data_IF_155757033592
#
_entry.id   IF_155757033592
#
_cell.length_a   1.000
_cell.length_b   1.000
_cell.length_c   1.000
_cell.angle_alpha   90.00
_cell.angle_beta   90.00
_cell.angle_gamma   90.00
#
_symmetry.space_group_name_H-M   'P 1'
#
loop_
_entity.id
_entity.type
_entity.pdbx_description
1 polymer ?
#
# COMPACT_ATOMS: atom_id res chain seq x y z
N UNK A 1 6.36 -15.45 10.13
CA UNK A 1 7.10 -16.41 9.36
C UNK A 1 6.61 -16.12 8.16
N UNK A 2 5.53 -16.18 7.93
CA UNK A 2 5.32 -16.30 6.19
C UNK A 2 5.18 -14.69 5.45
N UNK A 3 5.06 -13.02 6.44
CA UNK A 3 5.46 -12.01 5.82
C UNK A 3 7.02 -12.30 5.35
N UNK A 4 8.04 -12.78 6.10
CA UNK A 4 9.19 -12.84 6.22
C UNK A 4 9.14 -13.64 4.31
N UNK A 5 8.67 -14.80 3.78
CA UNK A 5 9.14 -15.41 3.07
C UNK A 5 8.27 -15.68 1.95
N UNK A 6 7.77 -14.66 1.33
CA UNK A 6 6.61 -14.88 0.11
C UNK A 6 7.62 -13.92 -1.16
N UNK A 7 6.85 -14.93 -2.31
CA UNK A 7 7.72 -14.35 -3.40
C UNK A 7 6.53 -13.62 -3.99
N UNK A 8 4.89 -13.88 -3.73
CA UNK A 8 4.15 -12.63 -4.15
C UNK A 8 3.24 -12.54 -2.90
N UNK A 9 2.60 -11.07 -2.47
CA UNK A 9 2.09 -10.54 -1.87
C UNK A 9 0.70 -10.40 -2.20
N UNK A 10 -0.55 -11.27 -2.47
CA UNK A 10 -2.09 -10.70 -2.79
C UNK A 10 -2.52 -9.68 -2.31
N UNK A 11 -3.41 -8.33 -2.63
CA UNK A 11 -4.12 -7.85 -1.59
C UNK A 11 -5.14 -7.57 -2.76
N UNK A 12 -5.82 -8.45 -2.98
CA UNK A 12 -6.89 -8.24 -3.96
C UNK A 12 -8.51 -7.77 -3.25
N UNK A 13 -8.31 -6.27 -2.46
CA UNK A 13 -9.56 -6.32 -1.45
C UNK A 13 -10.70 -5.92 -2.86
N UNK A 14 -11.89 -6.31 -2.87
CA UNK A 14 -13.14 -5.25 -3.74
C UNK A 14 -13.51 -3.43 -2.94
N UNK A 15 -12.90 -3.48 -1.76
CA UNK A 15 -12.93 -2.53 -1.58
C UNK A 15 -12.05 -2.55 0.07
N UNK A 16 -11.21 -1.90 0.34
CA UNK A 16 -10.57 -1.30 1.53
C UNK A 16 -10.16 -0.30 1.55
N UNK A 17 -10.61 0.57 3.03
CA UNK A 17 -10.26 1.93 3.51
C UNK A 17 -8.76 2.12 3.81
N UNK A 18 -7.93 0.80 4.04
CA UNK A 18 -6.59 1.00 4.16
C UNK A 18 -6.28 -0.35 4.80
N UNK A 19 -5.47 -0.65 3.89
CA UNK A 19 -5.04 -2.15 3.88
C UNK A 19 -3.01 -2.56 4.95
N UNK A 20 -3.20 -2.41 5.71
CA UNK A 20 -2.11 -2.32 7.01
C UNK A 20 -1.16 -3.24 6.37
N UNK A 21 -1.37 -4.74 5.92
CA UNK A 21 -0.88 -5.82 5.38
C UNK A 21 -0.48 -5.32 4.37
N UNK A 22 -0.67 -4.78 2.98
CA UNK A 22 0.12 -4.29 2.11
C UNK A 22 1.35 -3.24 2.36
N UNK A 23 1.13 -2.79 3.48
CA UNK A 23 2.41 -1.91 4.09
C UNK A 23 3.21 -2.55 5.04
N UNK A 24 2.78 -3.72 6.01
CA UNK A 24 3.91 -4.52 6.95
C UNK A 24 4.55 -5.71 6.17
N UNK A 25 3.57 -6.21 4.83
CA UNK A 25 4.59 -7.62 4.52
C UNK A 25 5.70 -7.11 3.78
N UNK A 26 5.59 -6.02 2.86
CA UNK A 26 6.85 -5.58 1.95
C UNK A 26 8.02 -5.27 2.92
N UNK A 27 7.59 -4.28 4.23
CA UNK A 27 8.48 -4.30 5.08
C UNK A 27 9.61 -5.38 6.02
N UNK A 28 8.80 -6.35 5.82
CA UNK A 28 9.54 -7.59 6.92
C UNK A 28 9.91 -8.76 5.88
N UNK A 29 9.55 -8.52 4.61
CA UNK A 29 10.08 -9.22 3.26
C UNK A 29 11.36 -9.65 3.55
N UNK A 30 12.00 -11.06 3.59
CA UNK A 30 13.18 -11.25 2.89
C UNK A 30 13.86 -11.86 1.83
N UNK A 31 12.48 -11.53 0.78
CA UNK A 31 12.99 -12.65 -0.19
C UNK A 31 12.50 -11.24 -1.67
N UNK A 32 12.98 -9.89 -1.44
CA UNK A 32 11.88 -9.36 -2.48
C UNK A 32 10.64 -9.58 -2.87
N UNK A 33 9.88 -10.03 -2.15
CA UNK A 33 8.73 -10.76 -3.28
C UNK A 33 7.81 -9.30 -3.66
N UNK A 34 6.98 -9.72 -4.77
CA UNK A 34 6.18 -8.58 -5.49
C UNK A 34 4.66 -8.58 -4.22
N UNK A 35 4.83 -7.60 -4.66
CA UNK A 35 3.40 -7.00 -3.93
C UNK A 35 2.09 -6.42 -5.51
N UNK A 36 1.10 -7.05 -4.80
CA UNK A 36 -0.03 -7.36 -5.62
C UNK A 36 -0.99 -6.44 -5.33
N UNK A 37 -1.18 -5.17 -5.56
CA UNK A 37 -2.68 -4.07 -5.15
C UNK A 37 -3.64 -4.39 -5.61
N UNK A 38 -4.48 -4.56 -5.70
CA UNK A 38 -6.29 -3.79 -6.11
C UNK A 38 -6.21 -2.64 -5.75
N UNK A 39 -6.89 -1.47 -7.06
CA UNK A 39 -6.82 -0.83 -6.99
C UNK A 39 -8.03 0.17 -6.39
N UNK A 40 -8.99 -0.45 -5.57
CA UNK A 40 -9.74 -0.37 -4.93
C UNK A 40 -9.40 -0.33 -3.14
N UNK A 41 -7.92 -0.94 -2.97
CA UNK A 41 -7.13 -0.70 -1.48
C UNK A 41 -6.99 0.66 -1.72
N UNK A 42 -7.35 1.35 -0.48
CA UNK A 42 -6.61 2.77 -0.04
C UNK A 42 -5.12 2.72 0.05
N UNK A 43 -4.43 1.61 0.50
CA UNK A 43 -2.86 1.33 0.05
C UNK A 43 -2.32 1.77 -0.95
N UNK A 44 -2.98 1.51 -2.02
CA UNK A 44 -2.78 1.51 -3.28
C UNK A 44 -2.59 3.00 -4.02
N UNK A 45 -3.60 3.68 -3.37
CA UNK A 45 -2.94 5.38 -3.35
C UNK A 45 -1.74 5.82 -3.27
N UNK A 46 -0.63 5.21 -2.67
CA UNK A 46 0.50 5.41 -1.95
C UNK A 46 1.43 4.69 -2.28
N UNK A 47 1.02 3.31 -3.06
CA UNK A 47 2.08 2.17 -3.32
C UNK A 47 2.10 1.51 -4.53
N UNK A 48 1.18 2.17 -5.43
CA UNK A 48 1.04 2.10 -6.69
C UNK A 48 2.03 1.92 -7.52
N UNK A 49 3.41 2.99 -7.38
CA UNK A 49 4.47 2.86 -8.28
C UNK A 49 5.26 1.80 -7.86
N UNK A 50 5.33 1.38 -7.23
CA UNK A 50 6.43 -0.16 -6.67
C UNK A 50 5.52 -1.48 -6.76
N UNK A 51 3.89 -1.24 -6.79
CA UNK A 51 3.09 -2.77 -6.53
C UNK A 51 2.64 -2.72 -7.96
N UNK A 52 2.23 -4.10 -8.46
CA UNK A 52 1.60 -4.65 -9.50
C UNK A 52 -0.15 -4.10 -8.79
N UNK A 53 -0.57 -3.41 -9.86
CA UNK A 53 -2.35 -2.53 -9.61
C UNK A 53 -3.06 -3.98 -10.49
N UNK A 54 -3.99 -3.94 -10.08
CA UNK A 54 -4.91 -4.87 -10.66
C UNK A 54 -6.59 -4.64 -10.27
N UNK A 55 -7.88 -4.96 -10.97
CA UNK A 55 -9.02 -4.76 -10.74
C UNK A 55 -9.33 -5.54 -10.30
N UNK A 56 -9.68 -5.82 -8.83
CA UNK A 56 -10.08 -7.19 -8.28
C UNK A 56 -11.30 -7.83 -8.82
N UNK A 57 -11.93 -7.28 -10.13
CA UNK A 57 -13.25 -8.21 -10.55
C UNK A 57 -12.81 -8.28 -11.97
N UNK A 58 -11.22 -8.43 -12.48
CA UNK A 58 -10.68 -9.08 -13.36
C UNK A 58 -10.16 -10.14 -13.28
N UNK A 59 -10.16 -11.33 -13.25
CA UNK A 59 -9.66 -12.56 -12.96
C UNK A 59 -8.49 -12.78 -13.84
N UNK A 60 -9.08 -12.24 -15.51
CA UNK A 60 -7.88 -12.86 -16.09
C UNK A 60 -6.49 -11.87 -16.07
N UNK A 61 -7.04 -10.71 -15.86
CA UNK A 61 -5.65 -9.85 -15.42
C UNK A 61 -5.09 -9.91 -13.80
N UNK A 62 -5.59 -10.43 -12.88
CA UNK A 62 -4.92 -11.64 -11.88
C UNK A 62 -4.22 -12.17 -11.97
N UNK A 63 -4.46 -13.03 -12.78
CA UNK A 63 -3.77 -14.44 -13.02
C UNK A 63 -2.09 -13.99 -13.97
N UNK A 64 -2.23 -13.20 -14.80
CA UNK A 64 -1.38 -12.46 -15.69
C UNK A 64 -1.13 -11.71 -14.48
N UNK A 65 -1.08 -11.12 -14.16
CA UNK A 65 -0.13 -10.12 -12.68
C UNK A 65 0.05 -11.41 -11.79
N UNK A 66 -0.26 -12.13 -11.39
CA UNK A 66 0.33 -13.32 -10.37
C UNK A 66 1.59 -14.15 -11.62
N UNK A 67 0.92 -14.51 -12.43
CA UNK A 67 2.42 -14.42 -13.76
C UNK A 67 3.44 -14.09 -13.93
N UNK A 68 3.29 -12.78 -14.07
CA UNK A 68 4.22 -11.41 -14.37
C UNK A 68 5.09 -11.60 -13.09
N UNK A 69 4.66 -11.62 -11.95
CA UNK A 69 4.86 -11.36 -10.08
C UNK A 69 5.85 -12.65 -10.36
N UNK A 70 5.82 -13.92 -10.41
CA UNK A 70 6.40 -15.14 -10.84
C UNK A 70 7.40 -15.32 -11.40
N UNK A 71 7.75 -14.45 -12.92
CA UNK A 71 8.40 -14.73 -13.60
C UNK A 71 9.34 -13.62 -13.94
N UNK A 72 9.15 -12.34 -13.18
CA UNK A 72 9.86 -10.96 -13.05
C UNK A 72 11.13 -11.67 -12.51
N UNK A 73 11.89 -10.35 -13.40
CA UNK A 73 13.78 -10.32 -12.86
C UNK A 73 14.20 -10.28 -11.37
N UNK A 74 14.98 -10.88 -10.92
CA UNK A 74 15.50 -10.41 -9.32
C UNK A 74 15.80 -8.81 -9.10
N UNK A 75 16.24 -8.25 -10.24
CA UNK A 75 16.41 -6.83 -10.54
C UNK A 75 15.56 -6.05 -10.44
N UNK A 76 14.12 -6.40 -11.05
CA UNK A 76 12.75 -5.76 -10.99
C UNK A 76 12.28 -5.81 -9.51
N UNK A 77 11.99 -7.17 -8.76
CA UNK A 77 11.46 -7.79 -7.90
C UNK A 77 12.56 -6.81 -6.69
N UNK A 78 13.45 -6.63 -6.44
CA UNK A 78 14.38 -5.53 -5.81
C UNK A 78 14.11 -4.03 -5.80
N UNK A 79 13.92 -4.07 -7.35
CA UNK A 79 13.83 -2.54 -7.22
C UNK A 79 12.46 -2.03 -6.89
N UNK A 80 11.39 -2.68 -6.87
CA UNK A 80 10.24 -2.59 -6.38
C UNK A 80 10.12 -2.48 -4.93
N UNK A 81 10.47 -3.50 -4.67
CA UNK A 81 10.44 -4.17 -2.77
C UNK A 81 11.12 -2.79 -2.38
N UNK A 82 12.57 -2.30 -2.64
CA UNK A 82 13.08 -1.64 -2.05
C UNK A 82 12.49 -0.20 -2.32
N UNK A 83 11.46 -0.03 -3.64
CA UNK A 83 10.73 1.57 -3.48
C UNK A 83 9.60 1.18 -2.39
N UNK A 84 9.00 0.00 -2.17
CA UNK A 84 8.08 0.18 -0.93
C UNK A 84 8.53 0.72 0.39
N UNK A 85 9.72 0.09 0.30
CA UNK A 85 9.99 0.10 1.69
C UNK A 85 10.28 1.66 1.90
N UNK A 86 10.79 2.26 0.89
CA UNK A 86 10.91 3.79 1.20
C UNK A 86 9.40 4.60 1.14
N UNK A 87 9.12 4.43 0.64
CA UNK A 87 7.44 5.04 0.42
C UNK A 87 6.80 4.93 1.96
N UNK A 88 7.34 3.52 2.25
CA UNK A 88 6.40 2.92 3.91
C UNK A 88 7.09 3.89 5.05
N UNK A 89 8.39 4.30 4.89
CA UNK A 89 8.86 4.66 6.10
C UNK A 89 9.27 6.07 5.80
N UNK A 90 8.46 6.46 4.74
CA UNK A 90 8.45 8.15 4.82
C UNK A 90 7.33 8.69 5.46
N UNK A 91 6.59 8.02 6.13
CA UNK A 91 5.67 8.46 7.23
C UNK A 91 5.20 7.40 8.22
N UNK A 92 4.77 7.74 9.27
CA UNK A 92 4.42 6.82 10.40
C UNK A 92 3.35 7.24 10.90
N UNK A 93 2.59 6.54 11.82
CA UNK A 93 1.36 6.40 12.31
C UNK A 93 0.96 7.82 13.30
N UNK A 94 2.51 7.92 13.91
CA UNK A 94 1.97 9.50 14.46
C UNK A 94 2.18 10.37 13.03
N UNK A 95 2.74 10.68 12.38
CA UNK A 95 2.52 11.89 11.12
C UNK A 95 0.61 11.95 11.18
N UNK A 96 0.23 10.81 10.82
CA UNK A 96 -1.20 10.39 10.76
C UNK A 96 -1.86 10.89 11.78
N UNK A 97 -1.66 10.94 12.69
CA UNK A 97 -2.48 11.26 14.38
C UNK A 97 -2.14 12.81 14.35
N UNK A 98 -1.23 13.47 13.78
CA UNK A 98 -0.67 14.93 13.72
C UNK A 98 -1.60 15.67 12.88
N UNK A 99 -1.93 14.88 11.78
CA UNK A 99 -3.00 15.50 10.78
C UNK A 99 -4.25 15.76 11.04
N UNK A 100 -4.76 14.86 12.03
CA UNK A 100 -6.25 14.48 12.47
C UNK A 100 -6.02 15.53 13.49
N UNK A 101 -5.38 16.20 14.31
CA UNK A 101 -5.24 17.08 14.86
C UNK A 101 -5.26 18.47 14.78
N UNK A 102 -4.88 18.27 13.65
CA UNK A 102 -4.38 19.76 12.61
C UNK A 102 -5.56 19.94 12.02
N UNK A 103 -6.94 19.05 11.56
CA UNK A 103 -8.16 19.22 10.76
C UNK A 103 -8.95 19.50 11.90
N UNK A 104 -8.73 18.66 13.17
CA UNK A 104 -9.71 18.85 14.21
C UNK A 104 -9.50 20.88 14.48
N UNK A 105 -8.24 21.03 14.83
CA UNK A 105 -8.19 21.93 15.29
C UNK A 105 -8.66 23.39 14.08
N UNK A 106 -8.25 22.89 13.26
CA UNK A 106 -8.65 23.98 11.88
C UNK A 106 -10.48 24.40 12.36
N UNK A 107 -11.13 23.19 12.28
CA UNK A 107 -12.56 22.94 12.33
C UNK A 107 -12.96 23.69 13.38
N UNK A 108 -12.31 23.65 14.88
CA UNK A 108 -12.52 24.43 15.86
C UNK A 108 -12.83 25.70 15.58
N UNK A 109 -11.57 26.35 15.05
CA UNK A 109 -11.56 27.78 14.97
C UNK A 109 -12.29 28.29 13.70
N UNK A 110 -12.83 27.43 12.36
CA UNK A 110 -13.64 27.97 11.41
C UNK A 110 -14.98 28.03 12.23
N UNK A 111 -15.53 27.21 12.96
CA UNK A 111 -17.25 27.01 13.64
C UNK A 111 -17.03 28.20 14.64
N UNK A 112 -15.91 28.80 15.27
CA UNK A 112 -16.25 29.71 15.99
C UNK A 112 -15.94 31.38 14.87
N UNK A 113 -15.45 31.64 14.22
CA UNK A 113 -15.37 32.10 12.99
C UNK A 113 -17.19 32.51 12.28
N UNK A 114 -18.22 31.75 12.29
CA UNK A 114 -19.12 31.52 11.54
C UNK A 114 -19.97 32.22 12.52
N UNK A 115 -20.13 31.71 13.97
CA UNK A 115 -20.73 31.89 15.35
C UNK A 115 -20.92 33.04 15.91
N UNK A 116 -20.16 34.28 15.35
CA UNK A 116 -20.80 35.68 15.27
C UNK A 116 -20.82 36.22 14.37
#
# INVERSE_FOLDING_TARGET
AAYKHYDLLMVNAMFDGMNLIAKEGPLVNERHGVSLLSENTGAHEELAEFALSVNPFDVQEQADAIHRALTMSADERSWRSEGLKRVIESRDPGDWIDDQLTDIEAKRRGRAAVGT
#
